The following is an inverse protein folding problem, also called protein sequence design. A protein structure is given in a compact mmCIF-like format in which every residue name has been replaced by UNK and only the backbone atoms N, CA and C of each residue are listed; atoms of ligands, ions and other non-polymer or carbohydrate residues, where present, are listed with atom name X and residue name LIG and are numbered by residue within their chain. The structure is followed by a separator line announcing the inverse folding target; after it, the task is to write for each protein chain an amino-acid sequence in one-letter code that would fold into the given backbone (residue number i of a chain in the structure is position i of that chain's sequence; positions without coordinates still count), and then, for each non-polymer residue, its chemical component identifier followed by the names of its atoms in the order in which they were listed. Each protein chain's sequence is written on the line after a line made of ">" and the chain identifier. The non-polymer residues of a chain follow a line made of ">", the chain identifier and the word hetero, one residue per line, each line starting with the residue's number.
data_IF_498808103418
#
_entry.id   IF_498808103418
#
_cell.length_a   1.000
_cell.length_b   1.000
_cell.length_c   1.000
_cell.angle_alpha   90.00
_cell.angle_beta   90.00
_cell.angle_gamma   90.00
#
_symmetry.space_group_name_H-M   'P 1'
#
loop_
_entity.id
_entity.type
_entity.pdbx_description
1 polymer ?
#
# COMPACT_ATOMS: atom_id res chain seq x y z
N UNK A 1 -20.08 11.44 20.65
CA UNK A 1 -19.12 11.37 20.47
C UNK A 1 -18.99 12.34 19.38
N UNK A 2 -17.29 12.48 18.78
CA UNK A 2 -16.87 14.05 17.83
C UNK A 2 -18.02 13.39 16.74
N UNK A 3 -18.38 14.74 15.78
CA UNK A 3 -19.12 14.72 14.69
C UNK A 3 -20.53 13.95 14.77
N UNK A 4 -20.96 13.81 15.57
CA UNK A 4 -22.31 13.14 16.15
C UNK A 4 -22.41 11.54 15.81
N UNK A 5 -21.26 11.12 15.74
CA UNK A 5 -21.40 9.46 15.54
C UNK A 5 -21.96 8.84 17.27
N UNK A 6 -22.93 8.29 16.92
CA UNK A 6 -23.40 6.87 18.08
C UNK A 6 -22.77 6.12 18.62
N UNK A 7 -21.80 5.58 17.74
CA UNK A 7 -20.92 3.81 18.38
C UNK A 7 -19.48 4.45 17.49
N UNK A 8 -18.89 3.58 17.99
CA UNK A 8 -17.38 3.79 17.71
C UNK A 8 -16.74 2.24 18.10
N UNK A 9 -15.68 1.91 16.99
CA UNK A 9 -15.04 0.71 17.63
C UNK A 9 -13.86 0.44 16.37
N UNK A 10 -12.68 -0.11 17.28
CA UNK A 10 -11.09 0.46 16.43
C UNK A 10 -10.15 -0.59 17.02
N UNK A 11 -8.96 -0.82 16.40
CA UNK A 11 -8.01 -1.29 16.72
C UNK A 11 -6.84 0.14 17.27
N UNK A 12 -5.68 -0.36 17.98
CA UNK A 12 -4.63 0.58 18.39
C UNK A 12 -3.81 -0.57 17.90
N UNK A 13 -2.51 -0.77 17.64
CA UNK A 13 -1.55 -1.78 17.96
C UNK A 13 -0.54 -0.70 17.49
N UNK A 14 0.52 -1.12 18.68
CA UNK A 14 1.98 -0.96 18.77
C UNK A 14 2.87 -1.71 18.96
N UNK A 15 3.75 -2.03 18.15
CA UNK A 15 4.57 -3.12 17.89
C UNK A 15 6.35 -2.46 17.79
N UNK A 16 7.33 -3.20 18.27
CA UNK A 16 8.30 -3.61 18.17
C UNK A 16 8.82 -4.75 17.69
N UNK A 17 9.47 -4.61 16.81
CA UNK A 17 10.40 -5.84 15.85
C UNK A 17 12.06 -5.87 15.91
N UNK A 18 12.57 -7.04 16.19
CA UNK A 18 14.02 -7.21 15.84
C UNK A 18 14.45 -8.18 15.02
N UNK A 19 14.66 -8.22 13.99
CA UNK A 19 14.61 -9.42 12.59
C UNK A 19 16.47 -9.71 12.37
N UNK A 20 16.75 -10.80 12.38
CA UNK A 20 18.02 -11.30 12.51
C UNK A 20 17.78 -12.16 11.12
N UNK A 21 18.62 -12.16 9.80
CA UNK A 21 18.66 -12.96 9.11
C UNK A 21 20.06 -13.44 9.48
N UNK A 22 20.29 -14.91 9.10
CA UNK A 22 21.70 -15.75 9.27
C UNK A 22 21.26 -16.59 7.95
N UNK A 23 22.44 -16.47 6.92
CA UNK A 23 21.74 -17.46 5.69
C UNK A 23 23.76 -18.25 5.63
N UNK A 24 23.45 -19.59 5.25
CA UNK A 24 24.73 -20.17 4.61
C UNK A 24 25.53 -20.01 3.58
N UNK A 25 24.98 -18.83 2.80
CA UNK A 25 25.90 -18.09 1.91
C UNK A 25 26.48 -16.35 2.79
N UNK A 26 26.73 -16.89 3.80
CA UNK A 26 27.46 -15.84 4.95
C UNK A 26 26.74 -14.54 5.02
N UNK A 27 25.46 -14.07 4.45
CA UNK A 27 24.92 -13.32 4.93
C UNK A 27 24.27 -13.30 6.75
N UNK A 28 24.77 -12.02 6.52
CA UNK A 28 24.73 -11.68 8.78
C UNK A 28 23.92 -10.40 8.04
N UNK A 29 22.55 -9.89 8.68
CA UNK A 29 21.93 -8.95 8.75
C UNK A 29 21.16 -8.66 9.81
N UNK A 30 20.55 -7.30 10.31
CA UNK A 30 19.54 -7.13 11.59
C UNK A 30 19.42 -6.12 11.44
N UNK A 31 17.94 -6.03 11.22
CA UNK A 31 17.33 -4.81 11.26
C UNK A 31 16.29 -4.42 12.78
N UNK A 32 15.94 -3.43 12.85
CA UNK A 32 14.63 -2.61 14.11
C UNK A 32 14.00 -1.93 13.42
N UNK A 33 12.92 -2.17 14.37
CA UNK A 33 11.66 -1.32 13.88
C UNK A 33 11.05 -0.83 14.62
N UNK A 34 9.56 0.04 14.95
CA UNK A 34 8.84 0.45 15.64
C UNK A 34 7.61 0.68 14.22
N UNK A 35 6.12 0.25 14.74
CA UNK A 35 5.24 -0.12 13.92
C UNK A 35 3.91 0.60 15.02
N UNK A 36 3.03 1.51 14.49
CA UNK A 36 2.05 1.69 15.06
C UNK A 36 1.37 1.86 13.73
N UNK A 37 -0.07 1.04 14.19
CA UNK A 37 -1.47 0.64 13.59
C UNK A 37 -2.57 1.73 14.05
N UNK A 38 -3.30 2.11 13.23
CA UNK A 38 -4.62 2.54 13.77
C UNK A 38 -5.95 2.57 12.80
N UNK A 39 -6.43 1.99 13.39
CA UNK A 39 -7.69 2.13 12.31
C UNK A 39 -9.46 2.33 13.19
N UNK A 40 -10.46 2.85 12.79
CA UNK A 40 -11.39 3.55 13.37
C UNK A 40 -12.54 3.07 12.95
N UNK A 41 -13.71 2.39 13.49
CA UNK A 41 -15.04 3.03 12.46
C UNK A 41 -16.06 3.61 12.90
N UNK A 42 -17.00 4.47 12.55
CA UNK A 42 -17.31 5.44 13.28
C UNK A 42 -18.91 4.71 12.51
N UNK A 43 -20.33 4.75 13.66
CA UNK A 43 -21.17 4.19 13.08
C UNK A 43 -22.61 5.49 13.58
N UNK A 44 -23.52 6.01 12.83
CA UNK A 44 -24.40 6.40 13.00
C UNK A 44 -25.78 5.48 12.76
N UNK A 45 -26.37 4.53 11.93
CA UNK A 45 -26.90 3.74 11.63
C UNK A 45 -26.42 2.07 11.47
N UNK A 46 -26.94 1.18 10.84
CA UNK A 46 -26.60 0.20 10.18
C UNK A 46 -26.27 0.37 8.73
N UNK A 47 -27.13 1.20 8.08
CA UNK A 47 -26.39 1.58 7.05
C UNK A 47 -25.31 2.81 6.44
N UNK A 48 -25.42 3.43 7.87
CA UNK A 48 -23.99 4.72 7.94
C UNK A 48 -23.46 4.64 8.25
N UNK A 49 -21.68 4.45 7.99
CA UNK A 49 -20.74 4.01 8.94
C UNK A 49 -19.47 4.87 8.13
N UNK A 50 -18.30 5.38 8.58
CA UNK A 50 -17.17 5.44 8.37
C UNK A 50 -15.94 4.95 8.83
N UNK A 51 -14.86 4.68 8.21
CA UNK A 51 -13.86 4.42 8.41
C UNK A 51 -12.12 4.95 7.72
N UNK A 52 -11.23 5.21 8.73
CA UNK A 52 -10.22 5.93 8.52
C UNK A 52 -9.41 4.98 9.13
N UNK A 53 -7.99 4.72 8.74
CA UNK A 53 -6.79 3.87 8.80
C UNK A 53 -5.52 4.60 9.38
N UNK A 54 -5.03 4.88 10.04
CA UNK A 54 -3.43 5.49 10.09
C UNK A 54 -2.29 4.51 10.26
N UNK A 55 -1.06 4.53 9.87
CA UNK A 55 0.01 4.11 10.52
C UNK A 55 1.34 4.56 9.89
N UNK A 56 2.24 4.13 10.91
CA UNK A 56 3.16 5.34 11.04
C UNK A 56 4.11 4.31 12.09
N UNK A 57 5.76 4.38 11.52
CA UNK A 57 6.77 3.74 12.71
C UNK A 57 7.39 5.00 13.82
N UNK A 58 6.57 6.28 13.80
CA UNK A 58 6.55 7.06 14.55
C UNK A 58 5.59 7.28 15.63
N UNK A 59 5.12 7.29 16.61
CA UNK A 59 3.70 7.53 17.54
C UNK A 59 3.22 8.97 16.88
N UNK A 60 4.40 9.52 17.50
CA UNK A 60 3.92 10.94 17.24
C UNK A 60 3.61 11.84 15.70
N UNK A 61 3.85 10.85 14.85
CA UNK A 61 3.62 11.29 13.19
C UNK A 61 1.69 10.77 13.08
N UNK A 62 1.29 9.98 13.62
CA UNK A 62 0.24 9.29 14.20
C UNK A 62 -1.24 10.01 14.66
N UNK A 63 -1.81 10.81 13.82
CA UNK A 63 -2.54 11.90 14.48
C UNK A 63 -4.22 11.00 14.25
N UNK A 64 -4.42 10.41 15.64
CA UNK A 64 -5.68 9.36 16.02
C UNK A 64 -6.94 10.03 16.18
N UNK A 65 -6.24 11.52 16.67
CA UNK A 65 -7.91 12.44 17.09
C UNK A 65 -8.21 12.80 15.43
N UNK A 66 -7.52 12.99 14.75
CA UNK A 66 -8.46 13.71 13.17
C UNK A 66 -8.98 12.27 12.61
N UNK A 67 -7.68 11.44 12.61
CA UNK A 67 -8.35 10.14 12.00
C UNK A 67 -10.12 9.50 12.38
N UNK A 68 -10.33 9.68 13.67
CA UNK A 68 -11.65 9.65 14.38
C UNK A 68 -12.65 10.40 13.86
N UNK A 69 -11.78 11.99 14.29
CA UNK A 69 -13.40 12.70 13.79
C UNK A 69 -12.81 12.80 12.34
N UNK A 70 -12.67 11.99 11.39
CA UNK A 70 -12.87 12.01 9.89
C UNK A 70 -13.54 11.07 9.60
N UNK A 71 -13.53 9.87 10.27
CA UNK A 71 -14.24 8.39 10.36
C UNK A 71 -16.02 8.73 10.91
N UNK A 72 -15.87 9.41 12.33
CA UNK A 72 -16.97 9.88 12.45
C UNK A 72 -18.21 11.04 11.25
N UNK A 73 -17.14 12.13 10.49
CA UNK A 73 -17.67 13.27 9.53
C UNK A 73 -18.00 12.04 8.41
N UNK A 74 -17.58 11.00 8.20
CA UNK A 74 -17.64 10.46 7.05
C UNK A 74 -18.88 9.76 7.36
N UNK A 75 -19.43 8.63 8.66
CA UNK A 75 -20.58 8.15 8.70
C UNK A 75 -21.45 9.30 9.19
N UNK A 76 -21.28 10.51 9.61
CA UNK A 76 -22.36 11.39 9.33
C UNK A 76 -23.16 11.55 7.88
N UNK A 77 -21.92 11.90 6.51
CA UNK A 77 -22.49 12.04 5.37
C UNK A 77 -23.07 10.70 4.54
N UNK A 78 -23.15 10.05 5.53
CA UNK A 78 -23.41 8.59 5.09
C UNK A 78 -25.02 8.37 5.97
N UNK A 79 -25.98 9.39 6.42
CA UNK A 79 -26.47 9.13 6.68
C UNK A 79 -28.02 9.52 5.77
N UNK A 80 -28.92 8.81 5.24
CA UNK A 80 -29.83 9.16 4.39
C UNK A 80 -29.52 9.07 3.33
N UNK A 81 -28.84 7.59 2.41
CA UNK A 81 -28.36 7.63 1.57
C UNK A 81 -29.29 7.19 0.40
N UNK A 82 -29.72 7.89 -0.86
CA UNK A 82 -29.71 7.61 -2.14
C UNK A 82 -29.65 6.62 -2.88
N UNK A 83 -30.41 6.06 -3.74
CA UNK A 83 -30.42 5.06 -4.86
C UNK A 83 -29.53 6.03 -5.80
N UNK A 84 -28.59 5.67 -6.41
CA UNK A 84 -27.61 6.36 -7.87
C UNK A 84 -28.64 5.57 -9.20
N UNK A 85 -28.52 6.32 -10.14
CA UNK A 85 -29.05 6.07 -11.29
C UNK A 85 -27.50 5.04 -11.96
N UNK A 86 -28.04 3.77 -12.97
CA UNK A 86 -27.23 2.90 -13.45
C UNK A 86 -26.49 3.81 -14.74
N UNK A 87 -25.10 3.64 -14.70
CA UNK A 87 -24.26 4.21 -15.93
C UNK A 87 -22.98 4.63 -15.79
N UNK A 88 -22.14 5.67 -16.55
CA UNK A 88 -21.12 5.74 -16.35
C UNK A 88 -20.67 7.08 -15.91
N UNK A 89 -20.01 6.98 -14.69
CA UNK A 89 -19.88 8.69 -14.23
C UNK A 89 -18.02 8.39 -13.62
N UNK A 90 -17.73 9.93 -13.74
CA UNK A 90 -16.52 10.15 -13.17
C UNK A 90 -16.44 9.43 -11.49
N UNK A 91 -15.73 9.18 -11.14
CA UNK A 91 -15.47 8.66 -9.82
C UNK A 91 -13.81 9.28 -8.99
N UNK A 92 -13.73 10.07 -7.93
CA UNK A 92 -12.91 10.09 -7.41
C UNK A 92 -12.45 9.36 -6.32
N UNK A 93 -11.71 8.81 -6.28
CA UNK A 93 -11.29 7.54 -5.10
C UNK A 93 -10.58 8.64 -4.14
N UNK A 94 -11.34 8.36 -2.77
CA UNK A 94 -10.30 8.80 -1.32
C UNK A 94 -9.06 7.94 -1.33
N UNK A 95 -8.05 8.09 -0.67
CA UNK A 95 -6.90 7.65 -0.47
C UNK A 95 -6.92 6.07 -0.10
N UNK A 96 -7.76 5.67 0.74
CA UNK A 96 -8.26 4.65 1.79
C UNK A 96 -8.48 2.97 0.09
N UNK A 97 -9.72 3.64 -0.60
CA UNK A 97 -10.26 2.78 -1.49
C UNK A 97 -9.17 2.64 -2.55
N UNK A 98 -8.57 3.64 -3.50
CA UNK A 98 -7.25 4.10 -4.02
C UNK A 98 -6.67 3.03 -3.62
N UNK A 99 -6.01 3.00 -2.57
CA UNK A 99 -4.71 2.11 -1.49
C UNK A 99 -4.93 0.85 -2.15
N UNK A 100 -6.30 0.43 -2.06
CA UNK A 100 -6.71 -0.83 -1.64
C UNK A 100 -6.12 -1.74 -3.85
N UNK A 101 -6.62 -0.81 -4.85
CA UNK A 101 -6.44 -0.47 -5.64
C UNK A 101 -4.56 -0.92 -5.85
N UNK A 102 -3.97 -0.12 -5.46
CA UNK A 102 -2.45 0.15 -5.64
C UNK A 102 -2.24 -1.28 -5.17
N UNK A 103 -2.67 -1.53 -3.80
CA UNK A 103 -1.93 -2.24 -3.17
C UNK A 103 -2.33 -4.13 -3.92
N UNK A 104 -3.61 -4.70 -4.76
CA UNK A 104 -4.04 -5.73 -5.59
C UNK A 104 -3.41 -4.98 -6.69
N UNK A 105 -2.43 -4.27 -7.46
CA UNK A 105 -1.77 -3.80 -8.66
C UNK A 105 -0.17 -4.30 -8.02
N UNK A 106 -0.03 -4.27 -6.43
CA UNK A 106 1.50 -4.36 -6.69
C UNK A 106 1.28 -6.00 -6.21
N UNK A 107 0.76 -7.00 -5.98
CA UNK A 107 0.72 -8.34 -6.10
C UNK A 107 0.75 -9.05 -7.15
N UNK A 108 -0.15 -8.32 -8.43
CA UNK A 108 -0.34 -8.48 -9.62
C UNK A 108 1.18 -8.05 -9.76
N UNK A 109 1.88 -7.19 -10.01
CA UNK A 109 3.42 -7.18 -10.09
C UNK A 109 4.39 -7.52 -9.92
N UNK A 110 3.99 -8.97 -8.60
CA UNK A 110 5.25 -10.08 -8.26
C UNK A 110 5.36 -11.41 -9.85
N UNK A 111 6.50 -11.29 -9.50
CA UNK A 111 6.84 -12.18 -10.78
C UNK A 111 6.72 -13.47 -10.14
N UNK A 112 5.81 -14.25 -9.44
CA UNK A 112 5.76 -14.97 -8.77
C UNK A 112 4.27 -14.98 -9.53
N UNK A 113 3.10 -14.24 -9.04
CA UNK A 113 2.03 -13.70 -9.57
C UNK A 113 1.79 -14.50 -11.23
N UNK A 114 2.28 -13.40 -12.11
CA UNK A 114 3.01 -13.94 -13.19
C UNK A 114 3.45 -15.07 -13.62
N UNK A 115 4.15 -15.91 -13.30
CA UNK A 115 4.49 -16.86 -13.69
C UNK A 115 3.15 -18.22 -13.03
N UNK A 116 2.43 -17.84 -12.17
CA UNK A 116 1.04 -18.94 -11.73
C UNK A 116 0.18 -18.67 -12.47
N UNK A 117 0.09 -17.52 -13.41
CA UNK A 117 -0.68 -16.82 -14.34
C UNK A 117 -2.38 -16.28 -13.81
N UNK A 118 -1.76 -15.91 -12.09
CA UNK A 118 -2.35 -15.19 -11.55
C UNK A 118 -2.28 -13.21 -11.50
N UNK A 119 -1.24 -13.11 -12.50
CA UNK A 119 -1.35 -11.68 -12.64
C UNK A 119 -1.97 -11.26 -14.42
N UNK A 120 -2.75 -9.81 -14.15
CA UNK A 120 -3.19 -9.20 -15.54
C UNK A 120 -2.10 -9.01 -16.37
N UNK A 121 -1.00 -8.84 -15.44
CA UNK A 121 0.55 -7.78 -16.27
C UNK A 121 1.06 -8.94 -16.59
N UNK A 122 1.01 -10.33 -17.22
CA UNK A 122 1.90 -10.83 -18.25
C UNK A 122 2.22 -10.56 -19.49
N UNK A 123 3.17 -10.46 -20.27
CA UNK A 123 3.88 -9.93 -21.41
C UNK A 123 3.24 -8.21 -21.32
N UNK A 124 3.45 -7.61 -20.23
CA UNK A 124 3.30 -6.19 -20.46
C UNK A 124 4.28 -5.22 -19.97
N UNK A 125 5.74 -5.71 -19.76
CA UNK A 125 6.74 -5.21 -19.72
C UNK A 125 6.89 -4.17 -20.60
N UNK A 126 7.14 -2.93 -20.70
CA UNK A 126 7.49 -1.84 -21.64
C UNK A 126 6.16 -1.51 -22.36
N UNK A 127 5.07 -2.17 -21.88
CA UNK A 127 3.64 -1.26 -22.37
C UNK A 127 2.94 -0.93 -21.52
N UNK A 128 1.93 0.27 -22.09
CA UNK A 128 1.02 0.81 -21.19
C UNK A 128 0.22 0.46 -20.42
N UNK A 129 0.03 0.36 -19.09
CA UNK A 129 -1.03 -0.09 -18.02
C UNK A 129 -1.39 0.60 -17.46
N UNK A 130 -1.45 1.71 -17.56
CA UNK A 130 -2.05 2.91 -16.72
C UNK A 130 -1.87 4.55 -17.73
N UNK A 131 -2.83 5.25 -17.15
CA UNK A 131 -2.80 6.66 -17.30
C UNK A 131 -1.25 7.25 -17.52
N UNK A 132 -0.88 8.15 -18.35
CA UNK A 132 0.68 8.41 -18.32
C UNK A 132 0.84 9.88 -17.01
N UNK A 133 -0.13 9.82 -16.53
CA UNK A 133 -0.21 10.71 -15.22
C UNK A 133 0.01 9.74 -14.35
N UNK A 134 -0.09 8.52 -14.15
CA UNK A 134 0.16 7.43 -13.01
C UNK A 134 1.91 7.15 -13.33
N UNK A 135 2.42 7.17 -12.41
CA UNK A 135 4.00 6.54 -11.55
C UNK A 135 3.79 5.89 -10.37
N UNK A 136 3.97 4.38 -10.32
CA UNK A 136 4.35 3.75 -9.12
C UNK A 136 5.88 3.66 -8.72
N UNK A 137 6.16 3.70 -7.91
CA UNK A 137 7.25 3.49 -6.91
C UNK A 137 7.00 2.51 -6.26
N UNK A 138 7.90 1.34 -5.69
CA UNK A 138 8.18 0.82 -4.79
C UNK A 138 9.50 1.20 -4.08
N UNK A 139 8.90 1.00 -2.71
CA UNK A 139 10.48 1.76 -2.12
C UNK A 139 10.70 1.67 -1.11
N UNK A 140 11.32 0.48 -0.90
CA UNK A 140 11.71 -0.48 0.49
C UNK A 140 12.95 0.38 1.74
N UNK A 141 13.33 1.44 0.95
CA UNK A 141 14.08 2.54 1.52
C UNK A 141 13.01 3.92 2.09
N UNK A 142 12.10 4.09 1.85
CA UNK A 142 10.80 4.79 2.38
C UNK A 142 11.13 5.57 3.41
N UNK A 143 11.65 7.00 3.67
CA UNK A 143 11.92 7.36 5.22
C UNK A 143 10.99 7.40 6.27
N UNK A 144 10.89 6.39 7.08
CA UNK A 144 9.08 6.34 7.97
C UNK A 144 8.09 5.67 7.34
N UNK A 145 8.37 5.30 6.21
CA UNK A 145 7.15 4.07 5.65
C UNK A 145 6.88 2.75 6.25
N UNK A 146 5.91 2.50 6.03
CA UNK A 146 5.72 1.41 7.46
C UNK A 146 5.59 -0.14 6.95
N UNK A 147 5.63 0.19 5.46
CA UNK A 147 7.13 -1.25 4.75
C UNK A 147 8.18 -1.45 4.70
N UNK A 148 9.10 -0.48 5.25
CA UNK A 148 10.06 -0.38 4.85
C UNK A 148 11.10 -0.88 6.12
N UNK A 149 12.15 -1.90 5.25
CA UNK A 149 13.31 -2.72 6.08
C UNK A 149 14.64 -2.35 5.44
N UNK A 150 15.97 -2.62 6.18
CA UNK A 150 17.22 -3.20 5.25
C UNK A 150 17.35 -3.47 4.50
N UNK A 151 17.03 -5.02 4.72
CA UNK A 151 16.83 -5.94 3.22
C UNK A 151 15.74 -6.77 3.19
N UNK A 152 15.57 -7.10 2.09
CA UNK A 152 14.50 -8.15 2.11
C UNK A 152 14.81 -9.49 2.44
N UNK A 153 13.64 -10.50 2.39
CA UNK A 153 13.90 -11.91 3.11
C UNK A 153 15.26 -12.91 2.23
N UNK A 154 15.78 -12.27 1.58
CA UNK A 154 16.81 -12.68 1.20
C UNK A 154 18.31 -12.34 1.70
N UNK A 155 18.07 -11.40 2.34
CA UNK A 155 19.07 -10.27 3.22
C UNK A 155 19.52 -9.37 1.89
N UNK A 156 18.80 -9.09 0.86
CA UNK A 156 19.74 -8.10 -0.02
C UNK A 156 18.70 -6.73 0.15
N UNK A 157 19.60 -5.55 0.40
CA UNK A 157 19.58 -4.09 0.75
C UNK A 157 18.59 -4.16 -0.26
N UNK A 158 16.97 -3.03 0.53
CA UNK A 158 15.87 -2.90 -0.08
C UNK A 158 16.70 -1.38 -1.01
N UNK A 159 15.64 -1.36 -1.85
CA UNK A 159 16.02 -0.29 -2.81
C UNK A 159 14.13 0.25 -3.42
N UNK A 160 14.26 1.39 -4.20
CA UNK A 160 14.06 1.94 -4.62
C UNK A 160 13.75 1.68 -6.38
N UNK A 161 12.48 0.63 -6.84
CA UNK A 161 12.23 0.58 -7.80
C UNK A 161 11.26 1.51 -8.47
N UNK A 162 11.63 1.70 -9.74
CA UNK A 162 10.12 2.53 -10.12
C UNK A 162 9.39 1.23 -11.10
N UNK A 163 8.38 1.06 -10.66
CA UNK A 163 7.65 -0.41 -11.30
C UNK A 163 6.81 0.43 -12.33
N UNK A 164 5.94 1.32 -12.65
CA UNK A 164 5.47 2.05 -13.58
C UNK A 164 5.48 3.46 -13.57
N UNK A 165 6.05 3.67 -14.83
CA UNK A 165 6.44 4.90 -15.15
C UNK A 165 5.84 5.55 -16.56
N UNK A 166 5.44 6.84 -16.24
CA UNK A 166 4.17 7.15 -16.68
C UNK A 166 3.31 6.50 -17.66
N UNK A 167 2.38 5.61 -17.02
CA UNK A 167 1.74 4.24 -17.48
C UNK A 167 2.30 3.43 -17.82
N UNK A 168 3.54 3.06 -18.29
CA UNK A 168 4.63 1.89 -19.03
C UNK A 168 5.20 1.29 -17.47
N UNK A 169 4.76 0.01 -18.06
CA UNK A 169 5.14 -1.26 -16.61
C UNK A 169 6.58 -1.33 -17.34
N UNK A 170 7.57 -1.09 -16.03
CA UNK A 170 8.97 -1.48 -16.07
C UNK A 170 9.98 -2.42 -15.96
N UNK A 171 9.09 -2.76 -14.88
CA UNK A 171 9.63 -4.50 -14.14
C UNK A 171 8.79 -5.57 -13.83
N UNK A 172 8.83 -6.78 -13.17
CA UNK A 172 8.15 -6.98 -11.91
C UNK A 172 8.87 -7.03 -10.81
N UNK A 173 8.06 -7.42 -9.67
CA UNK A 173 9.06 -7.54 -8.26
C UNK A 173 9.87 -8.82 -8.20
N UNK A 174 10.58 -8.84 -7.46
CA UNK A 174 12.02 -9.97 -7.78
C UNK A 174 11.98 -9.88 -6.66
N UNK A 175 12.49 -11.36 -6.39
CA UNK A 175 13.63 -12.13 -5.26
C UNK A 175 14.62 -13.14 -6.26
N UNK A 176 15.82 -13.41 -5.67
CA UNK A 176 16.72 -13.60 -6.37
C UNK A 176 16.75 -15.10 -7.67
N UNK A 177 15.56 -15.67 -7.31
CA UNK A 177 14.90 -17.02 -7.90
C UNK A 177 14.25 -16.73 -9.07
N UNK A 178 13.10 -16.01 -9.04
CA UNK A 178 12.78 -14.75 -10.08
C UNK A 178 13.48 -14.21 -10.84
N UNK A 179 14.26 -13.54 -10.43
CA UNK A 179 14.58 -12.67 -11.00
C UNK A 179 16.14 -13.19 -11.92
N UNK A 180 16.77 -14.87 -12.07
CA UNK A 180 17.28 -15.90 -12.59
C UNK A 180 16.32 -15.58 -13.86
N UNK A 181 15.10 -16.36 -13.36
CA UNK A 181 14.22 -16.99 -14.36
C UNK A 181 13.88 -15.98 -15.31
N UNK A 182 13.70 -14.44 -14.90
CA UNK A 182 13.00 -13.61 -15.85
C UNK A 182 14.67 -13.42 -16.73
N UNK A 183 15.43 -13.23 -16.57
CA UNK A 183 16.97 -13.36 -17.09
C UNK A 183 17.35 -11.63 -16.65
N UNK A 184 16.73 -11.01 -15.16
CA UNK A 184 17.02 -9.77 -14.80
C UNK A 184 17.89 -9.71 -13.08
N UNK A 185 17.77 -8.87 -12.98
CA UNK A 185 18.16 -8.66 -11.61
C UNK A 185 16.96 -8.61 -10.22
N UNK A 186 17.37 -9.00 -9.14
CA UNK A 186 16.23 -8.81 -7.84
C UNK A 186 16.32 -6.97 -8.15
N UNK A 187 15.23 -7.19 -7.11
CA UNK A 187 14.27 -5.95 -7.17
C UNK A 187 14.48 -5.79 -5.12
N UNK A 188 14.82 -6.70 -4.96
CA UNK A 188 15.42 -6.70 -3.54
C UNK A 188 13.62 -6.38 -3.00
N UNK A 189 12.88 -7.71 -3.05
CA UNK A 189 11.46 -7.87 -2.72
C UNK A 189 11.05 -9.04 -2.45
N UNK A 190 12.27 -9.69 -2.25
CA UNK A 190 11.97 -11.21 -2.02
C UNK A 190 11.04 -11.28 0.10
N UNK A 191 10.15 -11.86 -0.31
CA UNK A 191 9.33 -12.30 0.78
C UNK A 191 9.70 -13.68 1.16
N UNK A 192 8.70 -14.23 2.02
CA UNK A 192 9.23 -15.75 2.65
C UNK A 192 8.83 -16.65 1.10
N UNK A 193 8.12 -16.74 0.58
CA UNK A 193 7.08 -17.55 -0.62
C UNK A 193 7.58 -16.71 -1.82
N UNK A 194 6.90 -15.70 -2.27
CA UNK A 194 6.61 -14.90 -3.41
C UNK A 194 7.49 -13.24 -2.93
N UNK A 195 7.81 -13.22 -4.10
CA UNK A 195 8.22 -11.36 -4.24
C UNK A 195 6.88 -10.46 -3.53
N UNK A 196 7.13 -9.31 -2.65
CA UNK A 196 6.07 -8.78 -2.49
C UNK A 196 6.72 -6.98 -2.20
N UNK A 197 5.48 -6.40 -2.23
CA UNK A 197 6.22 -5.22 -2.23
C UNK A 197 6.07 -4.65 -1.32
N UNK A 198 6.81 -3.29 -0.87
CA UNK A 198 7.51 -2.71 0.36
C UNK A 198 6.39 -1.08 0.53
N UNK A 199 6.92 -0.13 -0.10
CA UNK A 199 5.79 0.90 0.19
C UNK A 199 5.66 1.16 -1.36
N UNK A 200 3.98 1.00 -1.61
CA UNK A 200 3.97 1.21 -3.22
C UNK A 200 3.65 3.10 -3.26
N UNK A 201 4.14 3.86 -3.63
CA UNK A 201 4.12 4.93 -3.74
C UNK A 201 4.00 5.49 -4.90
N UNK A 202 1.97 6.00 -5.46
CA UNK A 202 1.60 6.95 -6.16
C UNK A 202 1.75 8.19 -6.85
N UNK A 203 2.85 8.72 -7.35
CA UNK A 203 3.03 9.94 -7.41
C UNK A 203 1.87 10.91 -7.44
N UNK A 204 2.10 12.15 -6.85
CA UNK A 204 1.36 13.25 -6.76
C UNK A 204 0.88 13.65 -7.84
N UNK A 205 -0.34 14.22 -8.08
CA UNK A 205 -0.75 15.11 -9.27
C UNK A 205 -1.07 16.49 -8.94
N UNK A 206 -1.46 17.54 -9.44
CA UNK A 206 -1.35 18.77 -9.71
C UNK A 206 -2.48 19.29 -9.08
N UNK A 207 -3.64 18.33 -8.71
CA UNK A 207 -4.70 19.24 -8.02
C UNK A 207 -4.66 19.10 -6.54
N UNK A 208 -5.49 20.11 -6.07
CA UNK A 208 -5.85 19.84 -4.52
C UNK A 208 -7.35 19.01 -5.15
N UNK A 209 -7.52 18.69 -2.98
CA UNK A 209 -8.92 17.89 -2.60
C UNK A 209 -10.05 19.13 -3.36
N UNK A 210 -9.91 20.29 -3.50
CA UNK A 210 -11.05 21.26 -3.74
C UNK A 210 -11.27 21.30 -5.00
N UNK A 211 -10.31 21.10 -5.73
CA UNK A 211 -9.93 21.05 -7.30
C UNK A 211 -10.65 19.81 -8.04
N UNK A 212 -10.48 18.77 -6.90
CA UNK A 212 -11.40 17.57 -7.84
C UNK A 212 -12.50 17.46 -7.58
#
# INVERSE_FOLDING_TARGET
>A
LANGAKRTAGVFENSAADVSLLSSNDVKARDKGTYSYFSIRAFNSKDASGQKVGSSRMLNLLDVENLAEEAALISKQCLNPEYGKFGKFDVVFEPLPFANIIDNLGNAMSAFSVEAGLSCLKNMIGKQVASKEITIIDDGMLRNGFGSSKFDAEGVPTQRNIMIDKGILKTYLHNTSTAKRFNTKTTANAGLLSPEPTNLVVNKGNFSKQEL
#
